data_IF_926844792268
#
_entry.id   IF_926844792268
#
_cell.length_a   1.000
_cell.length_b   1.000
_cell.length_c   1.000
_cell.angle_alpha   90.00
_cell.angle_beta   90.00
_cell.angle_gamma   90.00
#
_symmetry.space_group_name_H-M   'P 1'
#
loop_
_entity.id
_entity.type
_entity.pdbx_description
1 polymer ?
#
# COMPACT_ATOMS: atom_id res chain seq x y z
N UNK A 1 -28.30 -11.70 36.19
CA UNK A 1 -26.99 -11.39 36.10
C UNK A 1 -26.51 -11.88 34.88
N UNK A 2 -26.03 -11.34 33.20
CA UNK A 2 -26.19 -11.65 32.13
C UNK A 2 -25.67 -10.75 31.07
N UNK A 3 -25.14 -9.45 31.74
CA UNK A 3 -25.51 -8.34 31.18
C UNK A 3 -24.07 -7.67 30.14
N UNK A 4 -23.62 -8.81 28.78
CA UNK A 4 -22.82 -8.29 28.21
C UNK A 4 -23.38 -9.08 26.33
N UNK A 5 -24.58 -8.78 26.23
CA UNK A 5 -25.11 -8.85 25.21
C UNK A 5 -25.96 -7.03 24.31
N UNK A 6 -24.34 -6.62 24.74
CA UNK A 6 -24.31 -5.19 23.76
C UNK A 6 -24.38 -5.60 22.23
N UNK A 7 -25.23 -5.71 21.58
CA UNK A 7 -25.14 -6.25 20.30
C UNK A 7 -24.25 -5.60 19.01
N UNK A 8 -23.18 -6.24 18.61
CA UNK A 8 -22.70 -5.95 17.00
C UNK A 8 -23.85 -6.19 16.39
N UNK A 9 -24.85 -4.88 15.94
CA UNK A 9 -24.94 -4.97 14.67
C UNK A 9 -24.62 -4.79 13.78
N UNK A 10 -24.68 -5.87 12.81
CA UNK A 10 -24.50 -6.30 11.40
C UNK A 10 -25.53 -5.91 10.58
N UNK A 11 -25.37 -4.78 9.61
CA UNK A 11 -25.90 -4.69 8.81
C UNK A 11 -25.46 -5.13 7.67
N UNK A 12 -26.72 -5.63 6.65
CA UNK A 12 -26.08 -6.74 5.17
C UNK A 12 -26.66 -5.88 4.59
N UNK A 13 -25.97 -6.06 3.47
CA UNK A 13 -26.51 -5.32 2.42
C UNK A 13 -25.86 -6.09 0.70
N UNK A 14 -26.94 -6.49 -0.19
CA UNK A 14 -26.38 -6.94 -1.07
C UNK A 14 -26.44 -5.69 -2.73
N UNK A 15 -25.06 -5.69 -3.02
CA UNK A 15 -25.47 -4.93 -3.86
C UNK A 15 -24.56 -5.49 -5.42
N UNK A 16 -25.28 -6.01 -6.59
CA UNK A 16 -24.94 -6.63 -7.55
C UNK A 16 -24.27 -7.73 -7.05
N UNK A 17 -25.44 -8.68 -6.30
CA UNK A 17 -25.77 -9.92 -6.10
C UNK A 17 -24.21 -10.13 -5.04
N UNK A 18 -23.43 -9.01 -4.55
CA UNK A 18 -22.33 -9.50 -3.85
C UNK A 18 -22.82 -9.12 -2.57
N UNK A 19 -22.57 -10.06 -1.40
CA UNK A 19 -23.12 -9.44 0.11
C UNK A 19 -22.00 -8.97 0.94
N UNK A 20 -22.49 -7.32 1.30
CA UNK A 20 -21.39 -7.11 2.01
C UNK A 20 -22.02 -6.31 3.33
N UNK A 21 -21.34 -7.02 4.31
CA UNK A 21 -21.50 -6.62 5.73
C UNK A 21 -21.12 -5.82 6.77
N UNK A 22 -21.58 -4.66 7.12
CA UNK A 22 -21.25 -3.66 7.44
C UNK A 22 -21.38 -3.98 9.22
N UNK A 23 -20.19 -4.21 10.15
CA UNK A 23 -20.03 -4.89 11.27
C UNK A 23 -20.11 -2.85 12.54
N UNK A 24 -21.09 -3.00 12.84
CA UNK A 24 -20.96 -1.36 14.00
C UNK A 24 -20.77 -2.10 15.14
N UNK A 25 -19.46 -1.15 15.12
CA UNK A 25 -18.84 -2.38 17.13
C UNK A 25 -19.13 -1.41 18.03
N UNK A 26 -19.48 0.14 17.84
CA UNK A 26 -19.73 0.90 18.96
C UNK A 26 -20.02 2.40 18.76
N UNK A 27 -21.27 3.04 19.52
CA UNK A 27 -21.68 4.68 19.16
C UNK A 27 -21.27 5.57 18.71
N UNK A 28 -21.23 5.68 17.81
CA UNK A 28 -21.21 6.94 16.13
C UNK A 28 -22.15 7.42 16.70
N UNK A 29 -22.47 8.94 15.96
CA UNK A 29 -23.61 9.76 15.67
C UNK A 29 -24.52 8.77 14.80
N UNK A 30 -25.77 9.03 14.67
CA UNK A 30 -26.48 8.12 13.59
C UNK A 30 -26.72 8.99 11.95
N UNK A 31 -26.23 10.24 11.76
CA UNK A 31 -26.14 10.93 11.10
C UNK A 31 -24.81 10.69 10.53
N UNK A 32 -23.78 10.57 11.80
CA UNK A 32 -22.19 10.33 10.89
C UNK A 32 -22.09 9.12 10.01
N UNK A 33 -23.03 7.61 10.82
CA UNK A 33 -22.70 6.63 10.26
C UNK A 33 -23.96 6.38 9.41
N UNK A 34 -24.89 7.00 8.92
CA UNK A 34 -25.82 7.03 7.64
C UNK A 34 -24.77 7.64 6.60
N UNK A 35 -24.03 9.15 6.57
CA UNK A 35 -23.61 9.17 5.83
C UNK A 35 -22.38 8.85 5.25
N UNK A 36 -21.46 7.91 6.55
CA UNK A 36 -20.46 6.97 6.15
C UNK A 36 -20.80 6.10 5.10
N UNK A 37 -22.31 5.28 5.51
CA UNK A 37 -23.03 4.07 4.37
C UNK A 37 -23.05 4.62 3.30
N UNK A 38 -23.82 5.63 2.98
CA UNK A 38 -24.10 6.16 2.19
C UNK A 38 -23.00 6.34 0.91
N UNK A 39 -21.62 7.02 1.82
CA UNK A 39 -20.24 6.85 1.01
C UNK A 39 -19.88 5.44 0.49
N UNK A 40 -20.33 4.31 1.36
CA UNK A 40 -19.29 3.36 1.16
C UNK A 40 -20.63 2.74 0.34
N UNK A 41 -21.41 3.25 0.01
CA UNK A 41 -22.84 2.22 -1.12
C UNK A 41 -22.38 2.91 -2.03
N UNK A 42 -22.51 4.18 -2.20
CA UNK A 42 -21.81 5.11 -3.60
C UNK A 42 -20.54 4.72 -3.82
N UNK A 43 -19.20 4.52 -3.11
CA UNK A 43 -18.05 3.40 -3.97
C UNK A 43 -18.23 2.42 -4.46
N UNK A 44 -18.97 1.41 -3.57
CA UNK A 44 -19.32 0.04 -3.90
C UNK A 44 -20.06 0.40 -5.48
N UNK A 45 -21.19 0.65 -5.38
CA UNK A 45 -22.23 0.96 -7.06
C UNK A 45 -21.22 1.51 -7.56
N UNK A 46 -20.07 2.44 -7.72
CA UNK A 46 -19.35 3.23 -8.70
C UNK A 46 -18.32 2.67 -9.00
N UNK A 47 -18.03 1.92 -8.27
CA UNK A 47 -16.36 1.23 -8.59
C UNK A 47 -15.99 -0.31 -9.13
N UNK A 48 -15.46 0.17 -10.32
CA UNK A 48 -15.21 -1.35 -11.02
C UNK A 48 -14.45 -2.44 -10.45
N UNK A 49 -13.67 -2.01 -9.93
CA UNK A 49 -12.63 -2.41 -9.20
C UNK A 49 -13.35 -3.15 -8.22
N UNK A 50 -14.63 -3.14 -7.50
CA UNK A 50 -15.62 -3.43 -6.52
C UNK A 50 -16.06 -4.78 -7.30
N UNK A 51 -16.48 -4.80 -8.69
CA UNK A 51 -16.98 -6.32 -8.87
C UNK A 51 -15.97 -7.04 -9.58
N UNK A 52 -14.84 -6.74 -9.05
CA UNK A 52 -13.53 -8.07 -8.98
C UNK A 52 -13.43 -8.81 -7.92
N UNK A 53 -13.60 -8.30 -6.39
CA UNK A 53 -13.62 -8.43 -5.15
C UNK A 53 -14.74 -9.67 -4.82
N UNK A 54 -14.12 -10.74 -4.16
CA UNK A 54 -15.34 -11.67 -3.80
C UNK A 54 -16.29 -11.61 -2.77
N UNK A 55 -15.95 -10.56 -2.01
CA UNK A 55 -16.92 -10.04 -1.25
C UNK A 55 -15.99 -9.37 -0.07
N UNK A 56 -17.38 -8.62 0.74
CA UNK A 56 -16.10 -6.96 1.56
C UNK A 56 -16.82 -7.26 2.48
N UNK A 57 -16.26 -7.11 3.74
CA UNK A 57 -17.07 -7.05 5.02
C UNK A 57 -16.19 -5.57 5.88
N UNK A 58 -16.96 -4.82 5.87
CA UNK A 58 -16.41 -3.27 6.66
C UNK A 58 -16.99 -3.29 7.95
N UNK A 59 -16.22 -3.06 9.18
CA UNK A 59 -16.01 -3.19 10.36
C UNK A 59 -15.51 -1.56 10.57
N UNK A 60 -16.43 -1.25 11.22
CA UNK A 60 -16.46 -0.02 11.90
C UNK A 60 -16.13 0.40 13.46
N UNK A 61 -15.14 1.51 13.54
CA UNK A 61 -14.71 0.85 14.75
C UNK A 61 -14.99 2.33 15.29
N UNK A 62 -15.59 2.78 16.66
CA UNK A 62 -15.31 4.05 17.00
C UNK A 62 -14.23 3.87 18.13
N UNK A 63 -12.71 4.58 18.28
CA UNK A 63 -12.33 4.82 18.98
C UNK A 63 -11.98 6.40 19.56
N UNK A 64 -12.43 6.56 20.35
CA UNK A 64 -11.96 7.49 21.60
C UNK A 64 -10.65 8.16 21.68
N UNK A 65 -9.57 7.72 20.87
CA UNK A 65 -8.21 8.42 21.03
C UNK A 65 -8.01 9.04 20.19
N UNK A 66 -7.08 10.21 20.33
CA UNK A 66 -6.78 11.42 19.80
C UNK A 66 -5.70 11.49 18.56
N UNK A 67 -5.65 10.17 17.90
CA UNK A 67 -5.70 10.51 16.19
C UNK A 67 -6.51 10.34 15.40
N UNK A 68 -6.41 11.80 15.01
CA UNK A 68 -7.14 12.16 14.03
C UNK A 68 -7.10 11.50 12.99
N UNK A 69 -8.13 10.89 12.15
CA UNK A 69 -8.27 9.78 10.75
C UNK A 69 -7.01 8.59 10.37
N UNK A 70 -7.10 7.75 11.27
CA UNK A 70 -6.15 6.79 10.81
C UNK A 70 -7.13 5.46 10.83
N UNK A 71 -7.71 4.88 9.23
CA UNK A 71 -7.81 4.16 9.02
C UNK A 71 -7.21 3.15 8.95
N UNK A 72 -7.38 1.78 9.42
CA UNK A 72 -5.97 0.50 9.85
C UNK A 72 -6.58 -0.56 9.36
N UNK A 73 -6.00 -1.04 8.33
CA UNK A 73 -6.42 -2.08 7.53
C UNK A 73 -7.46 -3.17 7.03
N UNK A 74 -7.09 -3.51 5.63
CA UNK A 74 -7.55 -4.64 4.98
C UNK A 74 -6.73 -5.67 5.63
N UNK A 75 -7.65 -6.74 5.77
CA UNK A 75 -7.21 -8.39 5.81
C UNK A 75 -8.43 -9.01 4.77
N UNK A 76 -7.09 -9.90 4.49
CA UNK A 76 -8.19 -11.28 3.44
C UNK A 76 -8.42 -12.63 4.06
N UNK A 77 -9.34 -12.49 4.82
CA UNK A 77 -9.57 -13.70 5.28
C UNK A 77 -10.47 -14.92 4.86
N UNK A 78 -10.28 -15.93 4.60
CA UNK A 78 -10.91 -17.25 4.15
C UNK A 78 -11.80 -16.44 2.50
N UNK A 79 -11.02 -15.93 1.73
CA UNK A 79 -11.26 -15.33 0.39
C UNK A 79 -12.40 -14.28 0.86
N UNK A 80 -12.73 -13.72 1.88
CA UNK A 80 -13.39 -12.13 2.14
C UNK A 80 -12.72 -11.27 2.52
N UNK A 81 -12.69 -9.99 1.73
CA UNK A 81 -11.49 -8.98 2.05
C UNK A 81 -12.60 -8.18 2.97
N UNK A 82 -11.38 -8.00 4.34
CA UNK A 82 -12.20 -7.04 5.93
C UNK A 82 -11.50 -5.84 5.57
N UNK A 83 -11.96 -4.48 5.34
CA UNK A 83 -12.11 -3.02 5.50
C UNK A 83 -12.39 -2.72 6.71
N UNK A 84 -11.25 -2.50 7.72
CA UNK A 84 -11.51 -1.58 8.77
C UNK A 84 -11.59 -0.12 8.82
N UNK A 85 -13.00 0.68 8.95
CA UNK A 85 -13.06 2.10 9.23
C UNK A 85 -13.06 2.49 10.60
N UNK A 86 -11.97 3.38 11.01
CA UNK A 86 -11.96 4.08 12.09
C UNK A 86 -13.08 5.16 12.21
N UNK A 87 -13.80 5.35 12.63
CA UNK A 87 -14.86 6.69 12.69
C UNK A 87 -14.84 7.87 13.80
N UNK A 88 -14.44 8.99 13.34
CA UNK A 88 -14.73 10.17 14.70
C UNK A 88 -15.96 10.88 14.48
N UNK A 89 -16.05 11.41 15.44
CA UNK A 89 -17.71 12.33 15.27
C UNK A 89 -17.27 13.70 14.55
N UNK A 90 -16.13 14.60 14.16
CA UNK A 90 -15.43 14.88 13.30
C UNK A 90 -14.76 14.60 11.91
N UNK A 91 -15.10 13.61 11.56
CA UNK A 91 -14.35 13.03 10.39
C UNK A 91 -14.91 13.32 8.79
N UNK A 92 -13.78 13.94 8.28
CA UNK A 92 -13.35 14.50 6.96
C UNK A 92 -14.62 13.60 5.94
N UNK A 93 -15.42 13.88 5.69
CA UNK A 93 -16.26 12.73 4.77
C UNK A 93 -15.36 12.29 3.31
N UNK A 94 -14.60 13.34 2.76
CA UNK A 94 -13.88 13.38 1.56
C UNK A 94 -12.25 12.07 1.85
N UNK A 95 -12.11 12.60 3.02
CA UNK A 95 -11.32 11.78 3.84
C UNK A 95 -11.78 10.10 3.64
N UNK A 96 -12.84 9.67 4.12
CA UNK A 96 -13.46 9.01 3.72
C UNK A 96 -13.57 8.09 2.78
N UNK A 97 -13.79 8.56 1.92
CA UNK A 97 -14.14 8.34 0.37
C UNK A 97 -12.66 7.61 -0.43
N UNK A 98 -11.72 8.45 0.31
CA UNK A 98 -10.24 8.36 -0.59
C UNK A 98 -10.07 7.02 -0.07
N UNK A 99 -9.82 7.19 1.37
CA UNK A 99 -9.10 5.89 2.34
C UNK A 99 -9.99 4.67 1.79
N UNK A 100 -11.37 5.35 2.20
CA UNK A 100 -11.84 3.68 1.02
C UNK A 100 -11.06 3.12 -0.26
N UNK A 101 -11.15 3.89 -1.15
CA UNK A 101 -10.79 4.09 -2.38
C UNK A 101 -8.84 3.09 -2.32
N UNK A 102 -8.28 3.99 -1.59
CA UNK A 102 -6.78 3.44 -1.23
C UNK A 102 -7.07 1.79 -0.83
N UNK A 103 -7.86 1.32 0.15
CA UNK A 103 -8.13 0.36 0.93
C UNK A 103 -8.76 -0.95 -0.47
N UNK A 104 -9.24 -0.18 -1.20
CA UNK A 104 -10.03 -1.22 -2.41
C UNK A 104 -9.25 -1.60 -3.56
N UNK A 105 -8.19 -0.55 -4.15
CA UNK A 105 -6.80 -0.56 -4.59
C UNK A 105 -5.64 -1.31 -3.79
N UNK A 106 -5.81 -1.68 -2.49
CA UNK A 106 -5.12 -2.54 -2.18
C UNK A 106 -5.65 -4.36 -2.31
N UNK A 107 -6.69 -4.14 -1.37
CA UNK A 107 -7.48 -5.53 -1.70
C UNK A 107 -7.82 -6.15 -2.97
N UNK A 108 -7.32 -5.14 -3.94
CA UNK A 108 -7.54 -5.68 -5.17
C UNK A 108 -6.07 -6.04 -5.90
N UNK A 109 -4.76 -5.71 -5.59
CA UNK A 109 -3.57 -5.86 -6.04
C UNK A 109 -3.58 -6.95 -5.55
N UNK A 110 -3.69 -6.92 -4.03
CA UNK A 110 -3.71 -8.29 -3.43
C UNK A 110 -3.97 -9.84 -4.08
N UNK A 111 -5.47 -9.65 -4.64
CA UNK A 111 -6.31 -10.42 -5.18
C UNK A 111 -5.82 -10.82 -6.21
N UNK A 112 -5.21 -10.02 -7.12
CA UNK A 112 -4.61 -9.82 -8.35
C UNK A 112 -3.19 -11.25 -8.79
N UNK A 113 -2.24 -10.79 -7.46
CA UNK A 113 -1.24 -11.50 -6.86
C UNK A 113 -1.66 -12.79 -6.50
N UNK A 114 -2.56 -13.23 -5.76
CA UNK A 114 -2.89 -14.49 -5.65
C UNK A 114 -2.73 -15.44 -6.77
N UNK A 115 -2.71 -15.29 -7.51
CA UNK A 115 -2.63 -16.25 -8.75
C UNK A 115 -1.18 -16.53 -9.43
N UNK A 116 -0.40 -15.43 -9.26
CA UNK A 116 1.51 -15.55 -9.28
C UNK A 116 1.92 -16.01 -7.54
N UNK A 117 1.23 -15.47 -6.46
CA UNK A 117 1.18 -15.93 -5.07
C UNK A 117 1.46 -17.36 -5.15
N UNK A 118 0.70 -18.25 -5.66
CA UNK A 118 0.79 -19.96 -5.36
C UNK A 118 2.21 -20.20 -5.33
N UNK A 119 2.92 -19.84 -6.07
CA UNK A 119 4.63 -20.57 -6.34
C UNK A 119 5.58 -19.60 -5.66
N UNK A 120 4.88 -18.55 -5.14
CA UNK A 120 6.28 -17.96 -4.14
C UNK A 120 5.68 -17.50 -2.64
N UNK A 121 4.55 -17.92 -2.32
CA UNK A 121 3.92 -17.34 -0.99
C UNK A 121 3.49 -18.88 0.10
N UNK A 122 4.28 -20.31 -0.18
CA UNK A 122 4.30 -20.75 0.97
C UNK A 122 5.41 -20.58 2.68
N UNK A 123 5.35 -19.06 2.43
CA UNK A 123 6.13 -18.49 3.91
C UNK A 123 5.28 -17.17 4.47
N UNK A 124 4.46 -16.85 4.30
CA UNK A 124 3.54 -15.71 4.48
C UNK A 124 2.11 -15.95 5.25
N UNK A 125 2.28 -15.77 6.94
CA UNK A 125 1.55 -15.61 7.55
C UNK A 125 1.46 -14.55 8.01
N UNK A 126 0.02 -13.60 7.97
CA UNK A 126 -0.30 -12.28 8.31
C UNK A 126 0.00 -11.78 9.43
N UNK A 127 0.44 -12.65 10.47
CA UNK A 127 0.50 -12.59 11.91
C UNK A 127 1.97 -11.61 12.09
N UNK A 128 2.77 -11.16 10.99
CA UNK A 128 4.46 -10.58 11.03
C UNK A 128 4.14 -8.88 11.98
N UNK A 129 2.96 -8.69 12.25
CA UNK A 129 2.50 -7.05 13.09
C UNK A 129 2.78 -6.97 14.90
N UNK A 130 3.29 -8.31 15.45
CA UNK A 130 3.25 -8.45 16.66
C UNK A 130 3.79 -9.39 16.84
N UNK A 131 5.00 -9.44 17.51
CA UNK A 131 5.96 -9.77 18.46
C UNK A 131 7.27 -10.14 17.69
N UNK A 132 8.16 -9.70 18.58
CA UNK A 132 10.13 -9.64 18.37
C UNK A 132 10.66 -10.06 16.83
N UNK A 133 11.29 -9.25 16.02
CA UNK A 133 11.86 -7.92 16.06
C UNK A 133 13.11 -8.30 16.18
N UNK A 134 13.90 -9.25 16.49
CA UNK A 134 15.35 -9.36 16.24
C UNK A 134 15.73 -9.63 14.76
N UNK A 135 16.16 -8.61 14.25
CA UNK A 135 16.22 -8.45 12.76
C UNK A 135 15.63 -9.31 11.79
N UNK A 136 14.60 -9.07 11.02
CA UNK A 136 14.36 -9.18 9.66
C UNK A 136 15.64 -9.24 9.06
N UNK A 137 15.84 -10.16 8.20
CA UNK A 137 17.01 -10.51 7.32
C UNK A 137 17.05 -8.46 6.74
N UNK A 138 18.19 -8.25 6.09
CA UNK A 138 17.62 -7.07 5.28
C UNK A 138 17.31 -7.01 4.20
N UNK A 139 17.11 -8.37 3.35
CA UNK A 139 16.89 -8.42 2.13
C UNK A 139 15.50 -8.54 1.91
N UNK A 140 14.79 -9.32 3.50
CA UNK A 140 13.48 -9.49 3.72
C UNK A 140 12.90 -7.57 3.35
N UNK A 141 13.69 -6.53 4.60
CA UNK A 141 13.15 -5.21 4.06
C UNK A 141 13.39 -4.71 2.68
N UNK A 142 14.35 -5.21 2.25
CA UNK A 142 14.38 -4.72 0.54
C UNK A 142 13.31 -4.76 0.13
N UNK A 143 12.76 -6.30 0.19
CA UNK A 143 12.05 -6.71 -0.75
C UNK A 143 10.51 -6.01 -0.24
N UNK A 144 10.10 -5.86 1.20
CA UNK A 144 8.95 -4.97 1.17
C UNK A 144 8.60 -4.32 0.88
N UNK A 145 10.17 -3.08 0.93
CA UNK A 145 10.21 -2.06 0.71
C UNK A 145 10.04 -1.58 -0.92
N UNK A 146 10.27 -2.56 -1.79
CA UNK A 146 10.19 -2.26 -3.04
C UNK A 146 9.08 -3.03 -3.48
N UNK A 147 8.14 -4.37 -2.90
CA UNK A 147 6.34 -4.22 -2.83
C UNK A 147 5.46 -3.32 -2.45
N UNK A 148 6.14 -2.42 -1.37
CA UNK A 148 5.14 -1.40 -0.49
C UNK A 148 5.51 -0.26 -1.79
N UNK A 149 6.67 0.21 -2.26
CA UNK A 149 6.61 1.04 -3.41
C UNK A 149 5.49 0.65 -4.75
N UNK A 150 5.21 -0.06 -5.14
CA UNK A 150 4.12 -0.49 -6.59
C UNK A 150 2.97 -0.39 -5.56
N UNK A 151 2.59 -1.17 -4.11
CA UNK A 151 1.28 -1.46 -3.99
C UNK A 151 0.95 0.10 -3.31
N UNK A 152 1.65 1.10 -2.88
CA UNK A 152 1.28 2.17 -2.25
C UNK A 152 1.32 3.14 -3.28
N UNK A 153 1.63 3.15 -4.28
CA UNK A 153 1.64 4.18 -5.84
C UNK A 153 0.99 3.51 -6.22
N UNK A 154 0.38 2.45 -6.32
CA UNK A 154 -0.73 2.02 -6.88
C UNK A 154 -1.84 2.80 -6.19
N UNK A 155 -2.18 2.63 -4.85
CA UNK A 155 -3.22 3.29 -3.92
C UNK A 155 -3.43 4.63 -4.54
N UNK A 156 -2.65 5.46 -4.62
CA UNK A 156 -2.54 6.93 -4.17
C UNK A 156 -2.79 7.47 -5.52
N UNK A 157 -2.32 6.58 -6.51
CA UNK A 157 -2.48 7.03 -7.60
C UNK A 157 -3.77 6.82 -8.02
N UNK A 158 -4.19 5.61 -7.41
CA UNK A 158 -5.95 5.41 -8.06
C UNK A 158 -6.77 6.58 -7.42
N UNK A 159 -6.37 7.24 -5.93
CA UNK A 159 -7.05 7.95 -5.46
C UNK A 159 -7.30 9.49 -6.15
N UNK A 160 -5.94 9.89 -7.12
CA UNK A 160 -5.75 11.06 -7.71
C UNK A 160 -6.59 11.18 -9.05
N UNK A 161 -6.64 9.95 -9.24
CA UNK A 161 -7.22 9.65 -10.77
C UNK A 161 -8.55 9.74 -10.61
N UNK A 162 -9.31 9.43 -9.62
CA UNK A 162 -10.59 9.28 -8.79
C UNK A 162 -11.17 11.02 -8.39
N UNK A 163 -9.97 12.01 -8.19
CA UNK A 163 -10.47 13.28 -7.86
C UNK A 163 -10.21 14.19 -9.50
N UNK A 164 -10.10 13.65 -10.36
CA UNK A 164 -9.51 14.37 -11.50
C UNK A 164 -8.54 15.13 -11.44
N UNK A 165 -7.26 14.80 -10.35
CA UNK A 165 -6.41 15.50 -10.86
C UNK A 165 -5.63 15.92 -12.03
N UNK A 166 -5.56 17.27 -11.97
CA UNK A 166 -4.99 17.46 -13.08
C UNK A 166 -3.44 17.06 -13.57
N UNK A 167 -3.80 15.96 -13.86
CA UNK A 167 -1.84 15.33 -14.34
C UNK A 167 -0.90 15.90 -15.54
N UNK A 168 -0.47 17.12 -15.04
CA UNK A 168 0.49 17.63 -15.93
C UNK A 168 1.88 17.72 -15.83
N UNK A 169 2.34 18.59 -16.73
CA UNK A 169 4.30 18.62 -16.67
C UNK A 169 4.72 19.38 -15.21
N UNK A 170 3.71 20.01 -14.25
CA UNK A 170 4.33 20.31 -13.48
C UNK A 170 4.39 19.57 -12.42
N UNK A 171 3.34 18.69 -12.29
CA UNK A 171 3.02 17.92 -10.77
C UNK A 171 3.64 16.60 -11.34
N UNK A 172 4.38 16.38 -12.20
CA UNK A 172 5.31 15.26 -12.68
C UNK A 172 6.54 15.87 -12.37
N UNK A 173 7.42 16.91 -12.22
CA UNK A 173 8.36 17.33 -11.87
C UNK A 173 8.30 17.56 -9.90
N UNK A 174 7.25 18.19 -9.84
CA UNK A 174 6.65 18.09 -8.07
C UNK A 174 7.02 16.98 -7.93
N UNK A 175 6.18 15.87 -8.09
CA UNK A 175 6.20 13.95 -7.95
C UNK A 175 7.74 13.97 -7.93
N UNK A 176 8.48 14.10 -8.99
CA UNK A 176 10.00 13.25 -9.57
C UNK A 176 10.95 14.17 -8.23
N UNK A 177 10.88 15.36 -7.55
CA UNK A 177 11.81 16.29 -6.83
C UNK A 177 11.41 15.69 -5.38
N UNK A 178 10.15 15.47 -5.02
CA UNK A 178 9.77 14.94 -3.82
C UNK A 178 10.41 13.24 -3.65
N UNK A 179 9.81 12.40 -4.92
CA UNK A 179 10.37 10.82 -4.79
C UNK A 179 12.25 11.15 -4.43
N UNK A 180 12.74 11.90 -5.31
CA UNK A 180 14.28 12.43 -5.31
C UNK A 180 15.05 11.85 -4.16
N UNK A 181 14.29 13.01 -2.86
CA UNK A 181 14.52 13.84 -1.79
C UNK A 181 14.55 12.20 -0.79
N UNK A 182 12.89 11.56 -0.94
CA UNK A 182 12.76 10.57 -0.15
C UNK A 182 13.81 9.52 -0.21
N UNK A 183 14.06 9.20 -1.52
CA UNK A 183 14.93 8.63 -2.51
C UNK A 183 16.65 8.45 -1.31
N UNK A 184 16.98 9.14 -1.71
CA UNK A 184 18.20 10.12 -0.68
C UNK A 184 18.23 9.48 0.52
N UNK A 185 17.17 10.45 1.58
CA UNK A 185 17.19 9.77 2.71
C UNK A 185 16.28 8.08 3.11
N UNK A 186 15.74 7.59 2.56
CA UNK A 186 15.44 6.03 2.53
C UNK A 186 16.69 5.24 2.73
N UNK A 187 17.65 5.46 1.43
CA UNK A 187 19.12 5.23 0.97
C UNK A 187 20.48 5.38 2.59
N UNK A 188 20.03 6.81 3.17
CA UNK A 188 20.74 6.68 4.08
C UNK A 188 20.13 6.06 5.58
N UNK A 189 18.69 5.89 5.77
CA UNK A 189 18.86 4.66 6.63
C UNK A 189 18.90 3.35 6.17
N UNK A 190 18.50 2.89 5.19
CA UNK A 190 19.07 1.48 4.47
C UNK A 190 20.68 1.22 5.07
N UNK A 191 21.74 2.60 4.76
CA UNK A 191 23.00 2.61 5.69
C UNK A 191 23.26 2.59 7.02
N UNK A 192 22.67 2.96 7.89
CA UNK A 192 22.44 3.17 8.73
C UNK A 192 21.81 2.24 9.89
N UNK A 193 20.78 1.41 8.88
CA UNK A 193 20.54 -0.15 9.05
C UNK A 193 21.47 -1.29 8.88
N UNK A 194 21.98 -0.93 7.97
CA UNK A 194 23.66 -2.01 7.47
C UNK A 194 24.49 -2.11 8.38
N UNK A 195 24.69 -0.75 8.87
CA UNK A 195 26.19 -0.83 9.76
C UNK A 195 25.29 -0.97 11.38
N UNK A 196 24.20 -1.03 11.47
CA UNK A 196 23.50 -1.59 13.00
C UNK A 196 23.22 -2.50 13.35
N UNK A 197 23.62 -3.63 12.82
CA UNK A 197 22.67 -4.95 12.24
C UNK A 197 22.70 -6.10 13.55
N UNK A 198 23.07 -5.49 14.72
CA UNK A 198 23.23 -5.74 16.26
C UNK A 198 21.84 -5.27 17.34
N UNK A 199 21.60 -4.25 16.50
CA UNK A 199 20.44 -2.78 17.15
C UNK A 199 19.17 -3.29 16.67
N UNK A 200 18.35 -2.65 18.01
CA UNK A 200 16.65 -2.44 17.46
C UNK A 200 16.60 -1.50 16.31
N UNK A 201 16.63 -2.35 14.97
CA UNK A 201 16.54 -1.76 14.11
C UNK A 201 14.90 -1.17 13.53
N UNK A 202 13.79 -1.35 14.16
CA UNK A 202 12.50 -0.71 14.23
C UNK A 202 12.27 0.29 13.97
N UNK A 203 12.63 1.05 14.69
CA UNK A 203 12.64 2.80 14.90
C UNK A 203 12.99 2.93 13.61
N UNK A 204 13.93 2.75 13.30
CA UNK A 204 15.11 3.40 12.09
C UNK A 204 13.98 3.01 10.43
N UNK A 205 13.38 1.59 10.81
CA UNK A 205 12.67 0.84 9.55
C UNK A 205 11.22 2.05 9.11
N UNK A 206 10.93 2.60 10.72
CA UNK A 206 9.31 3.34 10.69
C UNK A 206 9.30 4.49 9.49
N UNK A 207 10.67 5.14 9.79
CA UNK A 207 11.03 6.10 8.74
C UNK A 207 11.14 6.32 7.09
N UNK A 208 11.44 4.99 7.02
CA UNK A 208 11.58 4.86 5.12
C UNK A 208 10.18 5.48 4.55
N UNK A 209 10.37 6.60 3.37
CA UNK A 209 9.02 6.69 2.43
C UNK A 209 9.03 6.32 2.00
N UNK A 210 8.15 5.06 1.38
CA UNK A 210 7.58 4.27 -0.09
C UNK A 210 6.44 5.22 -1.12
N UNK A 211 5.71 5.93 -0.21
CA UNK A 211 4.56 6.53 -0.78
C UNK A 211 4.65 7.44 -1.81
N UNK A 212 5.26 8.47 -1.56
CA UNK A 212 5.55 9.23 -2.82
C UNK A 212 6.51 9.35 -3.91
N UNK A 213 7.28 7.90 -3.58
CA UNK A 213 8.15 7.34 -4.86
C UNK A 213 7.23 6.38 -5.43
N UNK A 214 6.36 5.45 -5.07
CA UNK A 214 5.60 4.54 -5.36
C UNK A 214 4.40 5.65 -6.27
N UNK A 215 4.01 6.15 -5.72
CA UNK A 215 3.01 6.79 -6.76
C UNK A 215 3.85 7.95 -7.96
N UNK A 216 5.21 8.59 -7.52
CA UNK A 216 5.90 9.04 -9.14
C UNK A 216 6.37 8.24 -10.23
N UNK A 217 6.14 6.58 -9.22
CA UNK A 217 6.47 5.72 -10.31
C UNK A 217 5.29 5.22 -11.23
N UNK A 218 4.25 4.89 -11.06
CA UNK A 218 2.71 5.12 -11.39
C UNK A 218 2.58 6.11 -12.46
N UNK A 219 2.99 7.35 -11.91
CA UNK A 219 2.19 8.62 -13.02
C UNK A 219 3.69 8.69 -13.86
N UNK A 220 4.45 8.45 -13.58
CA UNK A 220 5.44 8.48 -14.83
C UNK A 220 5.46 7.55 -15.95
N UNK A 221 5.09 6.10 -15.33
CA UNK A 221 4.67 5.28 -16.77
C UNK A 221 3.78 5.88 -17.29
N UNK A 222 2.25 6.30 -16.76
CA UNK A 222 1.18 6.55 -17.13
C UNK A 222 1.50 7.80 -18.20
N UNK A 223 1.88 8.79 -17.17
CA UNK A 223 1.66 10.39 -18.04
C UNK A 223 2.94 10.01 -18.97
N UNK A 224 4.06 9.50 -19.18
CA UNK A 224 4.86 9.48 -20.15
C UNK A 224 4.66 8.56 -21.37
N UNK A 225 3.91 7.22 -21.18
CA UNK A 225 3.14 6.68 -21.83
C UNK A 225 1.95 6.91 -22.42
N UNK A 226 1.42 8.04 -22.42
CA UNK A 226 0.10 8.60 -23.18
C UNK A 226 -0.06 8.07 -24.38
N UNK A 227 0.79 8.11 -25.09
CA UNK A 227 0.79 7.15 -26.83
C UNK A 227 0.80 6.24 -26.78
N UNK A 228 0.95 5.05 -25.88
CA UNK A 228 0.53 3.63 -25.97
C UNK A 228 -0.29 3.35 -24.96
N UNK A 229 -2.01 2.93 -25.36
CA UNK A 229 -2.87 2.65 -24.32
C UNK A 229 -2.32 1.85 -23.02
N UNK A 230 -1.49 2.26 -22.52
CA UNK A 230 -0.91 0.69 -21.05
C UNK A 230 -2.25 1.32 -19.81
N UNK A 231 -2.99 0.73 -20.06
CA UNK A 231 -4.29 1.17 -19.11
C UNK A 231 -3.99 0.65 -17.26
N UNK A 232 -4.19 1.19 -16.28
CA UNK A 232 -3.91 1.33 -15.05
C UNK A 232 -3.98 -0.12 -14.37
N UNK A 233 -5.37 -0.69 -15.55
CA UNK A 233 -5.52 -2.47 -15.05
C UNK A 233 -3.84 -3.12 -15.46
N UNK A 234 -3.49 -3.02 -16.44
CA UNK A 234 -2.00 -3.78 -17.03
C UNK A 234 -1.46 -3.98 -16.16
N UNK A 235 -0.65 -2.53 -15.30
CA UNK A 235 0.13 -1.87 -14.04
C UNK A 235 -0.24 -2.89 -13.14
N UNK A 236 -1.25 -2.55 -12.70
CA UNK A 236 -1.57 -3.48 -11.69
C UNK A 236 -1.35 -4.50 -11.31
N UNK A 237 -1.58 -5.13 -12.57
CA UNK A 237 -1.78 -6.89 -12.53
C UNK A 237 -0.06 -7.20 -12.55
N UNK A 238 0.70 -6.18 -12.92
CA UNK A 238 2.27 -6.44 -13.20
C UNK A 238 2.72 -7.03 -11.47
N UNK A 239 3.88 -8.30 -11.90
CA UNK A 239 4.87 -8.54 -10.26
C UNK A 239 5.52 -6.50 -10.31
N UNK A 240 5.89 -6.34 -9.13
CA UNK A 240 6.61 -5.43 -8.72
C UNK A 240 8.29 -5.81 -9.59
N UNK A 241 8.55 -6.36 -9.78
CA UNK A 241 10.02 -6.54 -10.49
C UNK A 241 9.61 -6.28 -12.23
N UNK A 242 8.47 -6.94 -12.04
CA UNK A 242 8.32 -6.13 -13.63
C UNK A 242 7.69 -4.63 -14.18
N UNK A 243 6.88 -3.74 -12.59
CA UNK A 243 6.45 -2.49 -12.53
C UNK A 243 7.87 -1.83 -12.36
N UNK A 244 8.98 -2.15 -11.83
CA UNK A 244 10.15 -1.65 -11.50
C UNK A 244 10.60 -1.05 -12.99
N UNK A 245 11.01 -2.28 -13.70
CA UNK A 245 11.39 -2.39 -14.83
C UNK A 245 10.85 -1.82 -15.75
N UNK A 246 9.21 -1.66 -15.96
CA UNK A 246 8.93 -0.65 -16.52
C UNK A 246 9.01 0.60 -16.35
N UNK A 247 9.06 0.80 -15.19
CA UNK A 247 9.25 2.50 -14.62
C UNK A 247 10.48 2.65 -15.15
N UNK A 248 11.80 1.72 -14.86
CA UNK A 248 13.20 2.26 -15.36
C UNK A 248 13.37 2.50 -17.13
N UNK A 249 13.10 2.00 -17.63
CA UNK A 249 12.67 1.94 -19.44
C UNK A 249 11.66 3.29 -19.55
N UNK A 250 10.85 3.32 -19.51
CA UNK A 250 10.32 4.54 -19.06
C UNK A 250 10.98 5.67 -19.23
N UNK A 251 11.08 5.85 -17.86
CA UNK A 251 12.19 6.91 -17.77
C UNK A 251 13.34 7.26 -18.41
N UNK A 252 13.95 6.37 -19.00
CA UNK A 252 14.96 6.13 -19.65
C UNK A 252 14.65 6.49 -21.20
N UNK A 253 13.17 6.25 -21.92
CA UNK A 253 12.92 6.05 -23.07
C UNK A 253 13.04 7.73 -23.18
N UNK A 254 12.35 8.98 -22.12
CA UNK A 254 12.73 10.06 -21.93
C UNK A 254 13.19 10.82 -21.41
N UNK A 255 14.83 10.23 -21.35
CA UNK A 255 15.99 11.48 -20.80
C UNK A 255 16.15 11.47 -19.36
N UNK A 256 15.23 10.65 -18.91
CA UNK A 256 15.35 11.34 -17.31
C UNK A 256 15.92 9.81 -16.35
N UNK A 257 16.87 10.14 -15.47
CA UNK A 257 17.26 9.16 -14.45
C UNK A 257 16.01 8.51 -13.48
N UNK A 258 16.06 7.54 -13.84
CA UNK A 258 15.42 6.75 -12.74
C UNK A 258 15.34 6.86 -11.26
N UNK A 259 14.68 6.67 -10.01
CA UNK A 259 14.54 7.30 -8.78
C UNK A 259 14.98 5.28 -8.36
N UNK A 260 14.47 4.91 -8.73
CA UNK A 260 14.58 3.14 -8.35
C UNK A 260 14.73 2.20 -9.23
N UNK A 261 16.14 1.32 -9.06
CA UNK A 261 15.89 0.77 -10.08
C UNK A 261 16.71 -1.06 -9.49
N UNK A 262 16.06 -2.06 -10.31
CA UNK A 262 16.68 -3.32 -9.62
C UNK A 262 17.53 -3.86 -9.92
N UNK A 263 18.30 -3.31 -11.02
CA UNK A 263 20.10 -3.79 -11.60
C UNK A 263 20.94 -3.07 -12.09
N UNK A 264 19.73 -1.92 -13.32
CA UNK A 264 20.69 -1.34 -13.69
C UNK A 264 21.81 -0.39 -13.55
N UNK A 265 21.46 -0.26 -12.07
CA UNK A 265 22.93 0.46 -11.25
C UNK A 265 22.44 2.54 -11.42
N UNK A 266 20.94 2.68 -12.25
CA UNK A 266 20.88 3.84 -12.36
C UNK A 266 19.82 5.03 -11.40
N UNK A 267 19.32 3.88 -10.48
CA UNK A 267 18.56 4.50 -9.48
C UNK A 267 19.31 4.33 -7.99
N UNK A 268 19.18 6.06 -7.43
CA UNK A 268 19.82 6.04 -6.28
C UNK A 268 19.72 4.98 -5.24
N UNK A 269 18.03 4.37 -5.16
CA UNK A 269 18.35 2.91 -4.28
C UNK A 269 18.14 2.25 -5.27
N UNK A 270 19.25 1.34 -5.63
CA UNK A 270 19.16 0.04 -6.57
C UNK A 270 18.57 -1.64 -6.06
N UNK A 271 18.43 -2.33 -6.30
CA UNK A 271 17.96 -3.66 -5.35
C UNK A 271 19.26 -4.44 -5.56
N UNK A 272 20.26 -4.52 -6.55
CA UNK A 272 21.29 -5.46 -6.40
C UNK A 272 22.51 -4.82 -5.83
N UNK A 273 22.68 -3.20 -5.93
CA UNK A 273 23.74 -2.76 -4.82
C UNK A 273 23.42 -2.87 -3.81
N UNK A 274 22.35 -3.09 -3.14
CA UNK A 274 21.83 -2.94 -1.24
C UNK A 274 21.25 -4.58 -0.88
N UNK A 275 21.20 -5.68 -2.09
CA UNK A 275 21.76 -6.56 -1.44
C UNK A 275 23.40 -7.12 -1.49
N UNK A 276 24.24 -6.60 -2.35
CA UNK A 276 25.86 -7.05 -2.89
C UNK A 276 26.34 -5.92 -1.35
N UNK A 277 25.97 -4.90 -1.16
CA UNK A 277 26.15 -4.26 0.66
C UNK A 277 25.87 -5.06 1.36
N UNK A 278 24.69 -5.49 1.73
CA UNK A 278 24.24 -6.67 2.64
C UNK A 278 24.99 -7.96 3.24
N UNK A 279 25.64 -8.87 1.69
CA UNK A 279 25.86 -9.56 1.86
C UNK A 279 27.54 -9.48 2.12
N UNK A 280 28.06 -8.22 1.93
CA UNK A 280 29.54 -7.95 2.10
C UNK A 280 29.50 -7.49 3.54
N UNK A 281 28.67 -7.01 4.38
CA UNK A 281 28.16 -6.48 5.79
C UNK A 281 28.49 -8.28 6.91
N UNK A 282 26.92 -8.43 6.13
CA UNK A 282 26.83 -10.52 6.67
C UNK A 282 28.07 -11.18 6.86
N UNK A 283 29.13 -11.01 5.51
CA UNK A 283 30.17 -11.86 5.42
C UNK A 283 31.49 -11.66 6.54
N UNK A 284 30.90 -10.04 6.91
CA UNK A 284 32.24 -9.84 8.13
C UNK A 284 31.87 -9.69 9.35
N UNK A 285 30.41 -9.66 9.69
CA UNK A 285 30.11 -10.28 10.99
C UNK A 285 29.56 -12.00 11.38
N UNK A 286 30.07 -12.94 10.03
CA UNK A 286 30.64 -13.96 10.71
C UNK A 286 28.67 -14.32 10.57
N UNK A 287 28.18 -14.52 9.42
CA UNK A 287 26.66 -14.68 9.37
C UNK A 287 26.97 -15.97 8.08
N UNK A 288 27.21 -16.74 8.62
CA UNK A 288 27.45 -18.14 7.75
C UNK A 288 26.70 -19.11 6.78
N UNK A 289 25.48 -18.62 7.05
CA UNK A 289 24.14 -19.07 6.37
C UNK A 289 23.77 -17.86 5.55
N UNK A 290 23.47 -17.74 3.93
CA UNK A 290 23.20 -17.05 2.92
C UNK A 290 22.16 -18.60 2.49
#
# INVERSE_FOLDING_TARGET
>A
MGLFNLFDKKERFSIRNKDYIIINKSYCNKLILDKVNDIIYEVLNSENIVKKLPGITFILNNKNQKSHGSIKTYAIMKGKVIIRLNIFDDIDLKSIKFTLLHELAHAWDYMNKSNILKSHFKFFDLSFWTIDRKIMRFREVIHIYFSGLKSEGLAIYYEGYKDCQVYDRDLFFDLYNMAYSDAKHNKKIFNEILHNIKGNNKELYTEISYHTIGFHMFYSIIYLNLSHNMEFNALAKMGYAEFIRKYELTMWKFGYAPIISLNSGRGIIDYKKLLNEWAAVAKNEGIEKF
#
